data_IF_083120643054
#
_entry.id   IF_083120643054
#
_cell.length_a   1.000
_cell.length_b   1.000
_cell.length_c   1.000
_cell.angle_alpha   90.00
_cell.angle_beta   90.00
_cell.angle_gamma   90.00
#
_symmetry.space_group_name_H-M   'P 1'
#
loop_
_entity.id
_entity.type
_entity.pdbx_description
1 polymer ?
#
# COMPACT_ATOMS: atom_id res chain seq x y z
N UNK A 1 -90.65 44.86 39.16
CA UNK A 1 -90.27 43.96 40.89
C UNK A 1 -89.01 43.90 40.35
N UNK A 2 -88.63 44.58 41.83
CA UNK A 2 -87.20 44.98 42.39
C UNK A 2 -87.41 43.44 43.07
N UNK A 3 -85.64 42.19 42.70
CA UNK A 3 -84.77 41.98 44.12
C UNK A 3 -83.13 41.99 43.69
N UNK A 4 -82.16 42.23 44.24
CA UNK A 4 -81.09 41.35 44.76
C UNK A 4 -80.05 40.36 43.66
N UNK A 5 -79.15 41.02 43.30
CA UNK A 5 -78.08 40.93 44.61
C UNK A 5 -77.23 39.56 45.05
N UNK A 6 -75.89 40.50 44.74
CA UNK A 6 -74.49 39.47 45.08
C UNK A 6 -74.01 38.45 44.16
N UNK A 7 -72.43 37.78 44.67
CA UNK A 7 -70.93 37.89 43.98
C UNK A 7 -70.43 36.87 44.02
N UNK A 8 -69.49 37.37 43.05
CA UNK A 8 -67.94 36.66 42.73
C UNK A 8 -67.28 36.15 42.25
N UNK A 9 -66.26 36.16 41.79
CA UNK A 9 -64.99 35.50 41.73
C UNK A 9 -65.01 34.32 40.34
N UNK A 10 -64.37 34.51 39.60
CA UNK A 10 -62.86 35.18 39.14
C UNK A 10 -62.53 34.82 38.23
N UNK A 11 -61.38 35.74 37.38
CA UNK A 11 -60.16 35.02 36.82
C UNK A 11 -60.12 34.38 35.01
N UNK A 12 -60.09 34.97 33.89
CA UNK A 12 -58.68 35.16 33.38
C UNK A 12 -58.88 35.33 32.11
N UNK A 13 -58.00 36.82 31.91
CA UNK A 13 -57.67 37.11 30.75
C UNK A 13 -57.13 36.61 29.84
N UNK A 14 -57.63 36.24 29.16
CA UNK A 14 -56.92 35.61 28.10
C UNK A 14 -56.93 36.54 26.45
N UNK A 15 -55.90 36.17 26.17
CA UNK A 15 -55.67 37.47 24.70
C UNK A 15 -56.63 36.86 23.18
N UNK A 16 -57.51 37.55 22.51
CA UNK A 16 -57.20 37.80 21.04
C UNK A 16 -55.74 38.08 20.72
N UNK A 17 -55.04 36.83 19.93
CA UNK A 17 -54.14 36.84 18.96
C UNK A 17 -54.20 35.57 18.01
N UNK A 18 -54.92 35.55 16.86
CA UNK A 18 -54.73 34.38 16.02
C UNK A 18 -53.66 34.32 14.78
N UNK A 19 -52.80 33.66 14.53
CA UNK A 19 -52.80 33.15 13.57
C UNK A 19 -51.62 33.99 12.38
N UNK A 20 -50.46 34.71 12.95
CA UNK A 20 -49.56 34.99 11.62
C UNK A 20 -47.94 35.12 12.19
N UNK A 21 -47.70 33.96 12.60
CA UNK A 21 -46.15 33.45 13.12
C UNK A 21 -46.00 32.24 12.89
N UNK A 22 -46.47 30.96 12.27
CA UNK A 22 -46.07 29.28 12.09
C UNK A 22 -45.81 29.01 10.68
N UNK A 23 -45.40 30.18 9.93
CA UNK A 23 -44.48 29.70 8.89
C UNK A 23 -43.34 30.25 8.05
N UNK A 24 -42.46 30.15 9.03
CA UNK A 24 -40.94 30.63 8.91
C UNK A 24 -40.05 30.70 10.19
N UNK A 25 -40.18 28.99 10.78
CA UNK A 25 -39.14 28.09 11.93
C UNK A 25 -39.09 26.88 11.00
N UNK A 26 -39.63 26.48 9.89
CA UNK A 26 -39.23 25.21 9.32
C UNK A 26 -38.81 25.03 8.53
N UNK A 27 -38.21 25.90 8.06
CA UNK A 27 -37.17 25.36 6.53
C UNK A 27 -35.90 26.12 7.21
N UNK A 28 -35.18 26.39 8.09
CA UNK A 28 -34.10 26.47 8.14
C UNK A 28 -33.24 25.14 8.99
N UNK A 29 -33.68 23.95 9.70
CA UNK A 29 -33.45 22.98 10.06
C UNK A 29 -32.95 21.64 8.46
N UNK A 30 -33.44 21.77 7.63
CA UNK A 30 -33.30 20.52 6.66
C UNK A 30 -32.69 20.71 5.52
N UNK A 31 -31.59 22.50 5.74
CA UNK A 31 -30.87 22.21 4.74
C UNK A 31 -29.07 22.03 5.31
N UNK A 32 -29.09 21.76 6.69
CA UNK A 32 -27.86 22.04 7.68
C UNK A 32 -27.44 20.44 7.61
N UNK A 33 -27.94 19.43 7.59
CA UNK A 33 -27.94 17.72 7.61
C UNK A 33 -27.86 17.28 6.09
N UNK A 34 -28.01 18.10 5.22
CA UNK A 34 -28.27 17.22 3.30
C UNK A 34 -26.45 17.93 3.33
N UNK A 35 -25.99 19.11 4.13
CA UNK A 35 -24.74 19.54 3.38
C UNK A 35 -23.20 18.70 4.08
N UNK A 36 -24.06 18.45 5.37
CA UNK A 36 -23.07 17.40 5.93
C UNK A 36 -22.49 16.02 5.19
N UNK A 37 -23.64 15.49 4.65
CA UNK A 37 -22.98 14.37 3.91
C UNK A 37 -22.57 14.81 2.84
N UNK A 38 -22.81 16.05 1.92
CA UNK A 38 -21.96 16.01 0.53
C UNK A 38 -20.65 16.80 0.99
N UNK A 39 -20.29 17.33 1.96
CA UNK A 39 -18.58 17.63 2.57
C UNK A 39 -17.82 16.06 2.89
N UNK A 40 -17.95 14.93 3.54
CA UNK A 40 -17.24 13.54 3.41
C UNK A 40 -17.34 13.11 2.30
N UNK A 41 -18.11 14.21 1.16
CA UNK A 41 -17.91 12.77 -0.22
C UNK A 41 -16.69 13.88 -1.50
N UNK A 42 -16.44 14.89 -0.63
CA UNK A 42 -15.31 15.60 -1.49
C UNK A 42 -13.98 16.15 -0.75
N UNK A 43 -13.48 15.23 0.29
CA UNK A 43 -12.43 14.48 0.51
C UNK A 43 -11.84 13.22 -0.26
N UNK A 44 -11.84 13.97 -1.80
CA UNK A 44 -11.69 13.34 -2.35
C UNK A 44 -10.14 12.04 -2.43
N UNK A 45 -10.62 11.01 -2.03
CA UNK A 45 -9.28 10.15 -1.66
C UNK A 45 -7.98 10.89 -3.11
N UNK A 46 -7.28 11.50 -1.62
CA UNK A 46 -6.43 12.23 -2.48
C UNK A 46 -4.77 11.29 -3.17
N UNK A 47 -5.35 10.66 -2.60
CA UNK A 47 -4.29 8.98 -3.39
C UNK A 47 -4.83 8.64 -4.48
N UNK A 48 -6.16 8.38 -4.48
CA UNK A 48 -6.36 7.81 -5.97
C UNK A 48 -6.00 7.98 -7.39
N UNK A 49 -5.51 9.29 -7.69
CA UNK A 49 -4.58 9.15 -8.71
C UNK A 49 -3.43 9.35 -9.02
N UNK A 50 -2.81 8.39 -8.02
CA UNK A 50 -1.47 7.68 -7.86
C UNK A 50 -1.86 6.10 -8.60
N UNK A 51 -3.60 5.96 -8.39
CA UNK A 51 -3.84 4.45 -8.99
C UNK A 51 -3.37 3.94 -10.88
N UNK A 52 -3.52 2.87 -11.07
CA UNK A 52 -2.80 3.00 -12.11
C UNK A 52 -3.50 0.86 -12.47
N UNK A 53 -4.71 1.05 -13.35
CA UNK A 53 -4.87 -0.36 -13.78
C UNK A 53 -4.39 -1.08 -14.89
N UNK A 54 -2.89 -0.49 -15.21
CA UNK A 54 -2.14 -1.18 -16.38
C UNK A 54 -3.74 -1.39 -18.04
N UNK A 55 -4.26 -0.67 -17.88
CA UNK A 55 -5.10 -1.04 -19.23
C UNK A 55 -4.02 0.56 -20.50
N UNK A 56 -3.67 1.72 -20.24
CA UNK A 56 -2.65 2.05 -20.92
C UNK A 56 -1.32 2.15 -20.87
N UNK A 57 -0.55 1.58 -22.48
CA UNK A 57 0.88 1.80 -21.66
C UNK A 57 1.41 3.35 -21.27
N UNK A 58 0.61 4.11 -21.73
CA UNK A 58 1.06 5.55 -21.29
C UNK A 58 0.89 5.77 -19.83
N UNK A 59 0.49 4.96 -19.28
CA UNK A 59 0.55 5.41 -17.94
C UNK A 59 1.96 5.38 -17.06
N UNK A 60 2.73 3.81 -17.75
CA UNK A 60 4.63 3.79 -17.78
C UNK A 60 5.04 5.02 -17.22
N UNK A 61 4.92 6.08 -17.72
CA UNK A 61 5.64 7.51 -18.13
C UNK A 61 5.44 8.08 -16.09
N UNK A 62 4.65 7.66 -15.57
CA UNK A 62 4.18 8.16 -14.36
C UNK A 62 4.82 7.58 -13.29
N UNK A 63 5.71 6.47 -13.88
CA UNK A 63 6.69 5.29 -12.61
C UNK A 63 8.08 5.90 -12.75
N UNK A 64 8.47 5.93 -11.81
CA UNK A 64 9.76 6.47 -11.45
C UNK A 64 10.66 4.83 -11.10
N UNK A 65 12.38 4.86 -11.62
CA UNK A 65 12.98 3.71 -11.21
C UNK A 65 14.28 4.30 -10.95
N UNK A 66 14.64 3.42 -9.40
CA UNK A 66 15.38 3.48 -8.58
C UNK A 66 17.10 4.24 -9.14
N UNK A 67 17.26 3.39 -9.90
CA UNK A 67 18.47 3.41 -10.31
C UNK A 67 18.81 4.94 -11.60
N UNK A 68 17.40 5.44 -11.27
CA UNK A 68 17.60 7.27 -12.14
C UNK A 68 17.51 8.01 -11.17
N UNK A 69 16.97 8.15 -9.66
CA UNK A 69 16.67 8.44 -8.83
C UNK A 69 17.64 8.70 -7.81
N UNK A 70 18.31 7.26 -7.58
CA UNK A 70 19.81 7.26 -6.74
C UNK A 70 21.19 7.35 -8.55
N UNK A 71 20.67 7.93 -9.53
CA UNK A 71 22.04 7.88 -10.52
C UNK A 71 23.44 7.06 -10.58
N UNK A 72 23.14 5.63 -10.96
CA UNK A 72 23.93 4.64 -10.52
C UNK A 72 24.03 3.44 -12.02
N UNK A 73 23.47 4.16 -12.66
CA UNK A 73 23.51 3.78 -13.99
C UNK A 73 23.53 2.28 -14.27
N UNK A 74 22.90 1.70 -13.59
CA UNK A 74 22.67 0.40 -13.52
C UNK A 74 21.12 0.02 -13.30
N UNK A 75 20.60 0.28 -14.78
CA UNK A 75 19.61 -0.07 -14.96
C UNK A 75 19.34 -1.88 -14.67
N UNK A 76 18.75 -2.48 -13.81
CA UNK A 76 18.35 -3.73 -13.76
C UNK A 76 17.58 -4.26 -13.92
N UNK A 77 16.77 -3.91 -14.45
CA UNK A 77 15.22 -4.02 -15.19
C UNK A 77 15.34 -4.04 -16.69
N UNK A 78 15.42 -5.73 -16.92
CA UNK A 78 15.68 -5.94 -18.62
C UNK A 78 14.32 -5.13 -18.96
N UNK A 79 13.63 -5.56 -18.62
CA UNK A 79 12.16 -5.39 -19.11
C UNK A 79 11.34 -4.92 -18.46
N UNK A 80 10.31 -3.67 -18.79
CA UNK A 80 8.93 -3.17 -18.33
C UNK A 80 8.26 -3.05 -19.12
N UNK A 81 7.35 -3.47 -19.34
CA UNK A 81 5.88 -2.90 -19.92
C UNK A 81 4.45 -3.32 -19.45
N UNK A 82 3.51 -2.63 -19.97
CA UNK A 82 2.05 -2.32 -19.89
C UNK A 82 1.32 -3.17 -20.91
N UNK A 83 0.75 -4.10 -20.92
CA UNK A 83 -0.30 -5.36 -21.55
C UNK A 83 0.22 -5.83 -23.16
N UNK A 84 1.56 -5.27 -22.99
CA UNK A 84 2.96 -6.37 -24.28
C UNK A 84 2.91 -7.41 -23.43
N UNK A 85 3.29 -8.17 -22.56
CA UNK A 85 3.35 -9.34 -21.95
C UNK A 85 2.08 -10.20 -21.78
N UNK A 86 1.32 -9.57 -20.90
CA UNK A 86 0.02 -9.99 -20.88
C UNK A 86 -1.21 -8.48 -20.95
N UNK A 87 -1.95 -8.94 -21.17
CA UNK A 87 -3.11 -7.20 -21.46
C UNK A 87 -3.76 -6.92 -19.96
N UNK A 88 -3.35 -5.78 -19.57
CA UNK A 88 -4.14 -5.16 -18.41
C UNK A 88 -3.29 -5.14 -17.14
N UNK A 89 -1.87 -5.72 -17.30
CA UNK A 89 -0.79 -6.12 -16.74
C UNK A 89 0.38 -4.94 -16.89
N UNK A 90 0.87 -4.78 -16.05
CA UNK A 90 2.32 -4.50 -15.68
C UNK A 90 3.20 -5.35 -15.37
N UNK A 91 4.12 -5.97 -16.53
CA UNK A 91 4.96 -6.92 -16.01
C UNK A 91 6.69 -6.51 -16.06
N UNK A 92 7.43 -6.82 -15.21
CA UNK A 92 8.40 -6.59 -14.64
C UNK A 92 9.43 -7.79 -14.71
N UNK A 93 10.79 -7.63 -15.91
CA UNK A 93 11.65 -9.26 -16.04
C UNK A 93 13.08 -8.18 -15.62
N UNK A 94 13.84 -8.86 -13.93
CA UNK A 94 14.85 -8.17 -14.16
C UNK A 94 16.10 -8.94 -14.75
N UNK A 95 17.34 -8.18 -14.70
CA UNK A 95 18.56 -9.11 -14.58
C UNK A 95 18.77 -9.54 -13.13
N UNK A 96 19.79 -10.46 -13.20
CA UNK A 96 20.34 -10.47 -11.98
C UNK A 96 20.54 -9.05 -10.87
N UNK A 97 19.90 -9.67 -9.55
CA UNK A 97 20.01 -8.14 -8.86
C UNK A 97 19.12 -8.77 -7.89
N UNK A 98 19.72 -7.90 -6.19
CA UNK A 98 19.01 -8.82 -5.07
C UNK A 98 18.80 -7.80 -4.34
N UNK A 99 17.57 -7.68 -3.30
CA UNK A 99 17.36 -6.44 -1.80
C UNK A 99 17.82 -7.38 -1.01
N UNK A 100 19.21 -7.44 -0.22
CA UNK A 100 19.64 -7.84 1.10
C UNK A 100 20.40 -6.58 2.15
N UNK A 101 20.22 -6.79 2.84
CA UNK A 101 21.44 -5.39 3.38
C UNK A 101 21.49 -4.44 2.57
N UNK A 102 22.68 -4.09 2.48
CA UNK A 102 23.12 -2.88 1.38
C UNK A 102 23.01 -3.46 -0.28
N UNK A 103 22.47 -4.39 -0.55
CA UNK A 103 22.34 -4.83 -1.68
C UNK A 103 20.83 -4.02 -2.33
N UNK A 104 20.70 -3.18 -3.58
CA UNK A 104 20.21 -2.79 -4.19
C UNK A 104 19.35 -3.62 -5.03
N UNK A 105 18.39 -4.13 -5.64
CA UNK A 105 17.92 -4.46 -6.59
C UNK A 105 17.02 -3.54 -7.38
N UNK A 106 16.18 -4.13 -8.27
CA UNK A 106 14.87 -3.22 -8.96
C UNK A 106 13.63 -2.55 -7.87
N UNK A 107 13.21 -1.23 -8.02
CA UNK A 107 12.09 -1.03 -7.48
C UNK A 107 11.79 0.15 -8.84
N UNK A 108 10.49 0.30 -8.93
CA UNK A 108 9.41 0.97 -9.85
C UNK A 108 8.43 1.33 -9.04
N UNK A 109 8.44 2.94 -8.90
CA UNK A 109 7.83 3.23 -7.64
C UNK A 109 7.18 5.00 -8.04
N UNK A 110 6.30 5.64 -7.41
CA UNK A 110 5.63 6.84 -6.77
C UNK A 110 6.15 7.18 -5.47
N UNK A 111 6.28 7.91 -5.40
CA UNK A 111 6.38 9.23 -4.39
C UNK A 111 5.24 9.24 -3.44
N UNK A 112 5.04 8.82 -2.35
CA UNK A 112 3.93 9.03 -1.19
C UNK A 112 4.08 9.26 0.04
N UNK A 113 3.28 10.20 0.39
CA UNK A 113 3.47 11.28 1.38
C UNK A 113 1.99 11.03 2.09
N UNK A 114 2.69 10.47 3.72
CA UNK A 114 1.50 10.13 4.81
C UNK A 114 1.21 8.91 4.38
N UNK A 115 -0.45 9.05 5.10
CA UNK A 115 -1.06 7.59 5.15
C UNK A 115 -1.30 6.73 4.23
N UNK A 116 -1.30 5.47 3.68
CA UNK A 116 -2.07 4.93 2.27
C UNK A 116 -1.96 3.27 3.00
N UNK A 117 -3.20 2.82 1.93
CA UNK A 117 -3.57 1.40 1.97
C UNK A 117 -3.11 1.28 0.49
N UNK A 118 -2.21 0.42 0.18
CA UNK A 118 -1.93 -0.17 -1.09
C UNK A 118 -1.67 -1.16 -2.00
N UNK A 119 -2.46 -1.51 -2.83
CA UNK A 119 -2.57 -2.85 -3.44
C UNK A 119 -2.56 -3.42 -4.51
N UNK A 120 -2.12 -4.66 -5.05
CA UNK A 120 -1.75 -5.35 -6.24
C UNK A 120 -2.35 -6.82 -6.11
N UNK A 121 -2.50 -7.28 -7.55
CA UNK A 121 -2.58 -8.86 -7.36
C UNK A 121 -1.19 -8.72 -8.10
N UNK A 122 -0.37 -9.85 -8.39
CA UNK A 122 0.68 -10.27 -8.55
C UNK A 122 0.56 -11.56 -8.95
N UNK A 123 1.57 -12.05 -10.20
CA UNK A 123 1.58 -13.75 -10.85
C UNK A 123 3.18 -13.56 -11.05
N UNK A 124 3.77 -14.08 -10.31
CA UNK A 124 5.08 -14.69 -10.67
C UNK A 124 5.29 -15.78 -10.95
N UNK A 125 6.04 -15.92 -12.00
CA UNK A 125 6.72 -17.44 -12.74
C UNK A 125 7.80 -17.19 -13.01
N UNK A 126 8.63 -18.43 -13.00
CA UNK A 126 10.05 -18.61 -14.17
C UNK A 126 9.91 -18.18 -15.76
N UNK A 127 10.78 -17.96 -16.39
CA UNK A 127 10.66 -17.26 -18.25
C UNK A 127 10.22 -18.01 -18.67
N UNK A 128 9.73 -19.55 -18.86
CA UNK A 128 9.15 -20.25 -19.61
C UNK A 128 8.11 -20.34 -18.95
N UNK A 129 7.47 -19.97 -17.94
CA UNK A 129 5.86 -19.99 -17.42
C UNK A 129 5.65 -21.16 -17.20
N UNK A 130 5.99 -22.25 -16.82
CA UNK A 130 6.17 -23.44 -16.34
C UNK A 130 5.89 -23.62 -14.48
N UNK A 131 5.96 -22.54 -13.86
CA UNK A 131 5.95 -22.75 -12.10
C UNK A 131 6.60 -21.61 -11.57
N UNK A 132 7.58 -22.17 -10.47
CA UNK A 132 8.12 -21.19 -10.03
C UNK A 132 9.55 -20.77 -10.66
N UNK A 133 10.02 -20.06 -10.32
CA UNK A 133 11.52 -19.88 -10.37
C UNK A 133 12.39 -20.77 -9.86
N UNK A 134 13.54 -21.16 -10.88
CA UNK A 134 14.31 -21.86 -10.38
C UNK A 134 16.14 -21.70 -9.45
N UNK A 135 16.07 -20.02 -9.76
CA UNK A 135 17.06 -19.66 -9.35
C UNK A 135 17.12 -19.16 -7.82
N UNK A 136 17.76 -18.95 -6.95
CA UNK A 136 17.47 -18.73 -5.39
C UNK A 136 17.10 -17.10 -5.34
N UNK A 137 16.01 -16.62 -4.62
CA UNK A 137 15.85 -15.47 -4.06
C UNK A 137 15.57 -15.31 -5.32
N UNK A 138 14.15 -15.43 -6.14
CA UNK A 138 13.82 -14.83 -7.26
C UNK A 138 12.55 -14.38 -6.93
N UNK A 139 11.97 -13.37 -6.65
CA UNK A 139 10.90 -12.48 -6.34
C UNK A 139 10.24 -11.48 -6.63
N UNK A 140 8.81 -11.15 -6.99
CA UNK A 140 8.47 -9.76 -7.34
C UNK A 140 7.11 -9.84 -6.02
N UNK A 141 7.33 -8.51 -6.05
CA UNK A 141 5.76 -8.14 -5.02
C UNK A 141 5.94 -6.42 -4.88
N UNK A 142 5.55 -5.79 -3.49
CA UNK A 142 5.11 -4.66 -3.32
C UNK A 142 6.36 -4.52 -2.38
N UNK A 143 6.94 -3.56 -2.52
CA UNK A 143 7.94 -2.71 -1.73
C UNK A 143 7.51 -1.19 -1.05
N UNK A 144 7.69 -0.49 0.14
CA UNK A 144 7.84 0.66 0.44
C UNK A 144 9.24 0.84 1.67
N UNK A 145 9.84 1.95 0.45
CA UNK A 145 11.48 2.15 1.13
C UNK A 145 11.42 3.76 1.61
N UNK A 146 12.12 3.98 1.76
CA UNK A 146 12.51 5.67 2.40
C UNK A 146 13.59 5.90 1.66
N UNK A 147 13.61 7.24 0.69
CA UNK A 147 14.13 7.24 -0.45
C UNK A 147 15.77 8.35 0.48
N UNK A 148 16.87 7.95 -0.89
CA UNK A 148 17.53 8.84 -0.63
C UNK A 148 17.99 9.58 -1.58
N UNK A 149 19.18 10.14 -0.81
CA UNK A 149 19.81 11.45 -2.02
C UNK A 149 21.55 10.96 -1.78
N UNK A 150 21.41 9.65 -3.00
CA UNK A 150 22.50 9.13 -3.01
C UNK A 150 22.91 8.94 -4.74
N UNK A 151 24.42 8.80 -5.05
CA UNK A 151 24.62 8.30 -6.74
C UNK A 151 26.33 7.23 -6.32
N UNK A 152 26.23 6.20 -7.50
CA UNK A 152 27.64 5.83 -7.48
C UNK A 152 28.90 6.29 -6.40
N UNK A 153 28.64 7.54 -6.64
CA UNK A 153 30.39 8.08 -5.79
C UNK A 153 29.65 8.40 -4.21
N UNK A 154 28.34 9.00 -3.88
CA UNK A 154 28.14 9.33 -2.54
C UNK A 154 27.55 8.19 -1.43
N UNK A 155 27.70 6.91 -2.71
CA UNK A 155 26.91 5.80 -1.79
C UNK A 155 27.60 5.55 -0.67
N UNK A 156 27.09 4.93 0.56
CA UNK A 156 27.87 4.33 1.62
C UNK A 156 26.82 3.49 2.30
N UNK A 157 27.53 2.18 2.66
CA UNK A 157 26.62 1.13 3.09
C UNK A 157 26.03 1.48 4.67
N UNK A 158 24.82 0.87 5.44
CA UNK A 158 24.30 1.45 6.54
C UNK A 158 22.60 2.67 6.13
N UNK A 159 22.48 2.58 4.53
CA UNK A 159 21.97 3.62 4.59
C UNK A 159 20.28 2.82 3.98
N UNK A 160 19.75 1.96 3.75
CA UNK A 160 18.74 1.13 3.31
C UNK A 160 17.74 0.56 4.65
N UNK A 161 16.61 1.25 4.19
CA UNK A 161 15.30 1.32 5.10
C UNK A 161 14.30 1.16 4.01
N UNK A 162 13.68 0.11 4.40
CA UNK A 162 12.35 -0.44 3.46
C UNK A 162 12.02 -1.63 4.62
N UNK A 163 10.65 -2.24 3.59
CA UNK A 163 9.65 -3.28 3.65
C UNK A 163 9.28 -3.77 2.74
N UNK A 164 9.08 -4.77 2.19
CA UNK A 164 8.80 -5.49 1.36
C UNK A 164 7.84 -6.64 1.25
N UNK A 165 6.64 -6.94 0.30
CA UNK A 165 5.98 -8.45 0.66
C UNK A 165 5.50 -8.85 -0.83
N UNK A 166 7.21 -10.15 -1.09
CA UNK A 166 6.76 -10.58 -1.77
C UNK A 166 6.56 -12.28 -2.54
N UNK A 167 6.35 -12.58 -3.65
CA UNK A 167 6.19 -14.14 -3.77
C UNK A 167 6.93 -14.21 -5.12
N UNK A 168 7.43 -15.75 -5.00
CA UNK A 168 8.73 -16.26 -6.23
C UNK A 168 8.99 -17.44 -5.34
N UNK A 169 10.10 -17.35 -5.93
CA UNK A 169 11.12 -18.71 -5.25
C UNK A 169 12.40 -18.14 -3.71
N UNK A 170 12.15 -18.61 -3.14
CA UNK A 170 13.29 -18.20 -2.15
C UNK A 170 14.11 -18.92 -1.88
N UNK A 171 14.56 -19.34 -0.44
CA UNK A 171 15.69 -20.11 -0.23
C UNK A 171 15.19 -21.63 -1.20
N UNK A 172 14.22 -22.45 -1.43
CA UNK A 172 14.21 -23.61 -2.16
C UNK A 172 13.61 -23.39 -3.58
N UNK A 173 14.84 -23.40 -4.87
CA UNK A 173 14.67 -23.59 -5.88
C UNK A 173 13.89 -23.91 -6.54
N UNK A 174 12.68 -23.66 -7.40
CA UNK A 174 11.39 -24.13 -7.97
C UNK A 174 9.84 -24.36 -6.90
N UNK A 175 10.26 -24.07 -5.76
CA UNK A 175 8.71 -23.68 -4.70
C UNK A 175 8.55 -22.31 -4.77
N UNK A 176 6.96 -22.28 -4.47
CA UNK A 176 6.43 -20.78 -4.38
C UNK A 176 6.93 -20.91 -2.65
N UNK A 177 6.80 -19.83 -2.50
CA UNK A 177 6.99 -18.92 -1.39
C UNK A 177 6.86 -17.43 -1.50
N UNK A 178 6.22 -16.81 -0.05
CA UNK A 178 6.00 -15.62 0.65
C UNK A 178 7.66 -15.29 1.07
N UNK A 179 8.04 -13.94 0.92
CA UNK A 179 9.37 -13.66 1.28
C UNK A 179 9.21 -12.26 2.08
N UNK A 180 8.83 -12.21 3.10
CA UNK A 180 8.78 -10.95 3.98
C UNK A 180 10.01 -10.24 4.47
N UNK A 181 10.58 -9.17 4.05
CA UNK A 181 11.24 -8.39 5.06
C UNK A 181 11.08 -7.12 5.28
N UNK A 182 11.82 -6.60 6.40
CA UNK A 182 12.48 -5.54 7.15
C UNK A 182 13.41 -5.21 7.34
N UNK A 183 13.95 -4.20 6.45
CA UNK A 183 15.16 -3.24 6.78
C UNK A 183 15.53 -2.16 7.30
N UNK A 184 16.68 -1.97 8.52
CA UNK A 184 16.87 -0.90 9.29
C UNK A 184 18.27 -0.77 9.36
N UNK A 185 18.54 0.29 8.43
CA UNK A 185 20.34 0.74 8.59
C UNK A 185 20.85 -0.13 7.95
N UNK A 186 20.12 -1.08 6.82
CA UNK A 186 21.01 -2.26 5.93
C UNK A 186 21.11 -3.56 6.94
N UNK A 187 20.23 -2.92 8.26
CA UNK A 187 19.81 -5.11 8.81
C UNK A 187 18.60 -5.55 8.28
N UNK A 188 18.86 -6.36 7.67
CA UNK A 188 17.78 -7.48 6.87
C UNK A 188 17.26 -8.49 7.66
N UNK A 189 15.56 -8.11 8.58
CA UNK A 189 15.23 -9.29 8.57
C UNK A 189 14.06 -10.16 8.10
N UNK A 190 14.38 -11.19 7.17
CA UNK A 190 13.83 -12.16 6.69
C UNK A 190 12.59 -13.02 7.44
N UNK A 191 11.17 -13.69 6.84
CA UNK A 191 10.63 -14.52 7.04
C UNK A 191 10.33 -15.09 6.04
N UNK A 192 10.21 -16.48 5.44
CA UNK A 192 10.01 -17.08 4.35
C UNK A 192 8.72 -18.39 4.67
N UNK A 193 7.69 -18.32 3.73
CA UNK A 193 6.72 -19.11 4.40
C UNK A 193 5.80 -19.59 2.83
N UNK A 194 6.13 -21.19 2.27
CA UNK A 194 6.00 -21.48 1.66
C UNK A 194 4.55 -21.49 1.28
N UNK A 195 4.48 -21.61 -0.08
CA UNK A 195 3.08 -21.66 -1.07
C UNK A 195 2.76 -22.54 -2.28
N UNK A 196 1.62 -22.85 -2.35
CA UNK A 196 1.12 -23.85 -3.44
C UNK A 196 1.11 -22.93 -5.32
N UNK A 197 1.03 -21.61 -4.82
CA UNK A 197 0.88 -20.94 -6.39
C UNK A 197 1.95 -19.70 -6.36
N UNK A 198 1.96 -19.13 -7.15
CA UNK A 198 2.72 -18.04 -7.92
C UNK A 198 1.62 -16.72 -7.68
N UNK A 199 0.69 -16.91 -7.29
CA UNK A 199 -0.22 -16.13 -7.61
C UNK A 199 -1.13 -15.30 -6.48
N UNK A 200 -0.78 -14.39 -5.73
CA UNK A 200 -1.52 -13.63 -4.39
C UNK A 200 -2.08 -11.99 -4.92
N UNK A 201 -2.92 -11.82 -3.96
CA UNK A 201 -3.05 -9.77 -3.67
C UNK A 201 -1.88 -10.33 -2.58
N UNK A 202 -1.63 -8.76 -2.28
CA UNK A 202 -0.65 -8.32 -1.41
C UNK A 202 -1.01 -6.70 -1.36
N UNK A 203 -0.93 -6.21 0.29
CA UNK A 203 -1.39 -4.90 0.43
C UNK A 203 -0.42 -4.54 1.20
N UNK A 204 -0.26 -3.42 1.87
CA UNK A 204 0.62 -2.64 2.47
C UNK A 204 -0.29 -1.41 2.58
N UNK A 205 -0.54 -1.15 4.23
CA UNK A 205 -1.15 -0.11 4.85
C UNK A 205 -0.06 0.47 6.07
N UNK A 206 -0.19 2.04 6.03
CA UNK A 206 0.42 2.36 6.34
C UNK A 206 -0.39 3.55 7.59
N UNK A 207 -0.26 3.41 8.94
CA UNK A 207 -1.11 4.16 9.86
C UNK A 207 0.07 4.88 10.36
N UNK A 208 0.55 5.86 10.38
CA UNK A 208 1.28 6.92 10.94
C UNK A 208 2.92 6.17 10.52
N UNK A 209 3.32 5.25 12.16
CA UNK A 209 4.70 4.83 11.89
C UNK A 209 4.89 3.32 12.18
N UNK A 210 3.45 2.95 11.52
CA UNK A 210 2.83 1.67 11.87
C UNK A 210 2.56 0.93 10.17
N UNK A 211 3.50 -0.06 9.90
CA UNK A 211 2.94 -1.24 8.78
C UNK A 211 2.42 -2.04 8.38
N UNK A 212 1.22 -2.38 8.07
CA UNK A 212 0.44 -3.73 7.86
C UNK A 212 0.67 -4.04 6.97
N UNK A 213 1.33 -5.87 6.32
CA UNK A 213 1.31 -5.81 5.37
C UNK A 213 0.08 -7.31 5.19
N UNK A 214 -0.67 -7.45 4.33
CA UNK A 214 -1.68 -8.00 4.25
C UNK A 214 -1.71 -8.82 3.04
N UNK A 215 -2.15 -10.47 3.40
CA UNK A 215 -1.92 -11.34 1.86
C UNK A 215 -3.39 -12.16 1.71
N UNK A 216 -4.10 -12.35 0.12
CA UNK A 216 -4.86 -12.97 0.32
C UNK A 216 -4.42 -14.30 -1.17
N UNK A 217 -4.60 -15.44 -1.00
CA UNK A 217 -4.49 -15.95 -2.19
C UNK A 217 -5.69 -16.35 -2.41
N UNK A 218 -5.53 -17.56 -3.89
CA UNK A 218 -6.70 -17.16 -4.63
C UNK A 218 -7.91 -18.26 -3.88
N UNK A 219 -8.76 -17.45 -4.06
CA UNK A 219 -10.51 -18.11 -3.92
C UNK A 219 -10.55 -18.15 -1.47
N UNK A 220 -9.50 -17.20 -1.19
CA UNK A 220 -9.09 -17.51 0.19
C UNK A 220 -9.57 -15.92 1.01
N UNK A 221 -9.46 -15.78 2.24
CA UNK A 221 -10.01 -14.75 2.69
C UNK A 221 -8.75 -14.22 2.63
N UNK A 222 -8.58 -12.34 3.55
CA UNK A 222 -7.47 -11.62 3.40
C UNK A 222 -7.08 -11.92 4.61
N UNK A 223 -5.59 -11.94 4.91
CA UNK A 223 -5.28 -12.12 6.31
C UNK A 223 -4.18 -11.47 6.37
N UNK A 224 -3.55 -10.77 8.10
CA UNK A 224 -2.63 -9.84 8.57
C UNK A 224 -1.61 -10.72 8.21
N UNK A 225 -0.63 -10.33 7.32
CA UNK A 225 0.57 -10.82 7.50
C UNK A 225 1.86 -10.89 8.47
N UNK A 226 1.98 -9.58 8.52
CA UNK A 226 2.63 -9.15 9.12
C UNK A 226 2.54 -7.42 9.34
N UNK A 227 3.26 -7.26 10.97
CA UNK A 227 2.71 -5.91 11.55
C UNK A 227 4.41 -5.42 11.88
N UNK A 228 4.57 -4.20 11.55
CA UNK A 228 6.26 -3.30 12.20
C UNK A 228 5.59 -2.18 12.11
N UNK A 229 6.75 -1.82 13.36
CA UNK A 229 6.80 -0.48 13.49
C UNK A 229 7.78 0.23 13.42
N UNK A 230 8.23 1.04 12.80
CA UNK A 230 8.91 2.09 11.57
C UNK A 230 9.07 3.40 11.79
N UNK A 231 9.29 3.91 13.19
CA UNK A 231 9.67 5.62 13.09
C UNK A 231 10.72 6.14 12.77
N UNK A 232 12.01 5.25 12.02
CA UNK A 232 12.76 5.21 11.15
C UNK A 232 12.32 6.33 9.92
N UNK A 233 11.31 5.56 9.22
CA UNK A 233 10.43 5.98 8.19
C UNK A 233 10.24 7.50 8.23
N UNK A 234 10.28 7.98 7.07
CA UNK A 234 9.98 9.40 6.81
C UNK A 234 8.37 9.65 6.43
N UNK A 235 7.77 10.71 6.50
CA UNK A 235 6.68 11.18 5.83
C UNK A 235 6.70 10.54 4.60
N UNK A 236 7.61 11.05 3.05
CA UNK A 236 7.22 10.50 2.13
C UNK A 236 8.06 9.44 1.53
N UNK A 237 7.71 8.72 1.19
CA UNK A 237 7.80 6.52 1.03
C UNK A 237 8.29 6.75 -0.67
N UNK A 238 9.30 5.78 -1.23
CA UNK A 238 9.14 5.34 -2.85
C UNK A 238 8.31 4.20 -2.30
N UNK A 239 7.10 3.73 -2.95
CA UNK A 239 6.00 2.93 -2.93
C UNK A 239 5.57 2.23 -4.34
N UNK A 240 6.26 1.16 -4.08
CA UNK A 240 5.62 0.32 -6.01
C UNK A 240 5.90 -1.12 -6.00
N UNK A 241 6.48 -1.46 -7.14
CA UNK A 241 6.86 -2.50 -7.15
C UNK A 241 8.87 -3.32 -7.19
N UNK A 242 8.36 -3.89 -6.07
CA UNK A 242 9.94 -4.80 -6.03
C UNK A 242 9.92 -5.72 -7.33
N UNK A 243 10.71 -6.30 -7.82
CA UNK A 243 11.92 -7.41 -8.50
C UNK A 243 13.37 -7.95 -8.15
N UNK A 244 13.59 -8.52 -7.90
CA UNK A 244 14.82 -9.58 -8.16
C UNK A 244 15.00 -10.72 -8.32
N UNK A 245 16.17 -11.70 -8.48
CA UNK A 245 16.46 -13.09 -8.70
C UNK A 245 17.83 -13.11 -8.71
N UNK A 246 18.37 -14.47 -8.60
CA UNK A 246 19.23 -15.15 -8.49
C UNK A 246 20.77 -14.49 -7.80
N UNK A 247 20.40 -14.12 -6.29
CA UNK A 247 21.07 -14.33 -5.47
C UNK A 247 22.49 -15.34 -5.52
N UNK A 248 22.73 -16.23 -5.87
CA UNK A 248 23.90 -16.85 -5.56
C UNK A 248 24.91 -15.92 -6.61
N UNK A 249 24.67 -15.60 -7.65
CA UNK A 249 25.51 -14.74 -8.54
C UNK A 249 25.70 -13.68 -8.18
N UNK A 250 24.29 -12.75 -7.63
CA UNK A 250 24.60 -10.94 -7.15
C UNK A 250 25.48 -10.86 -6.13
N UNK A 251 25.64 -12.26 -5.37
CA UNK A 251 26.10 -12.38 -3.81
C UNK A 251 27.57 -12.65 -4.37
N UNK A 252 28.36 -12.48 -5.54
CA UNK A 252 29.83 -12.38 -5.59
C UNK A 252 30.39 -11.31 -6.15
N UNK A 253 29.56 -10.45 -5.81
CA UNK A 253 29.60 -8.65 -6.48
C UNK A 253 29.69 -7.81 -4.86
N UNK A 254 30.52 -7.21 -4.68
CA UNK A 254 30.17 -6.12 -3.42
C UNK A 254 28.85 -5.59 -3.51
N UNK A 255 28.27 -5.11 -2.61
CA UNK A 255 27.28 -4.09 -2.58
C UNK A 255 27.34 -3.04 -3.23
N UNK A 256 28.52 -2.42 -2.89
CA UNK A 256 28.60 -1.14 -4.17
C UNK A 256 28.80 -1.50 -5.86
N UNK A 257 29.48 -2.49 -6.01
CA UNK A 257 29.83 -2.92 -7.70
C UNK A 257 28.31 -3.10 -8.32
N UNK A 258 27.63 -4.28 -7.34
CA UNK A 258 26.08 -4.87 -7.42
C UNK A 258 25.36 -3.71 -8.01
N UNK A 259 25.19 -2.65 -6.90
CA UNK A 259 24.24 -1.49 -6.88
C UNK A 259 24.32 -0.69 -7.91
N UNK A 260 26.35 -0.84 -8.52
CA UNK A 260 26.01 -0.02 -9.72
C UNK A 260 26.24 -0.46 -11.30
N UNK A 261 26.00 -2.26 -11.21
CA UNK A 261 26.24 -2.93 -11.98
C UNK A 261 25.17 -3.28 -12.73
N UNK A 262 25.07 -3.69 -14.01
CA UNK A 262 24.12 -4.47 -14.79
C UNK A 262 24.61 -5.88 -14.72
N UNK A 263 24.51 -6.81 -14.00
CA UNK A 263 25.06 -8.64 -13.94
C UNK A 263 24.24 -9.10 -15.00
N UNK A 264 24.70 -9.33 -16.14
CA UNK A 264 24.71 -10.14 -17.52
C UNK A 264 25.13 -11.36 -17.59
N UNK A 265 26.03 -12.15 -16.97
CA UNK A 265 26.73 -12.77 -16.40
C UNK A 265 25.75 -14.15 -15.34
N UNK A 266 24.71 -13.47 -14.92
CA UNK A 266 24.39 -14.62 -14.17
C UNK A 266 22.84 -15.11 -14.62
N UNK A 267 21.99 -16.11 -13.56
CA UNK A 267 20.73 -16.94 -14.36
C UNK A 267 19.68 -16.25 -13.81
N UNK A 268 19.05 -15.21 -14.21
CA UNK A 268 18.30 -14.65 -13.95
C UNK A 268 17.14 -15.35 -14.65
N UNK A 269 15.97 -15.57 -14.06
CA UNK A 269 14.68 -16.35 -14.03
C UNK A 269 12.90 -15.83 -14.16
N UNK A 270 13.47 -14.98 -13.42
CA UNK A 270 12.32 -14.23 -13.18
C UNK A 270 10.67 -13.55 -14.04
N UNK A 271 9.44 -13.63 -14.25
CA UNK A 271 8.70 -12.77 -14.47
C UNK A 271 7.81 -12.83 -13.69
N UNK A 272 7.73 -11.49 -13.61
CA UNK A 272 6.91 -10.77 -12.42
C UNK A 272 5.84 -10.32 -12.95
N UNK A 273 4.40 -10.34 -13.47
CA UNK A 273 3.24 -9.61 -13.32
C UNK A 273 2.23 -8.92 -12.28
N UNK A 274 1.98 -7.95 -12.69
CA UNK A 274 0.99 -6.84 -11.65
C UNK A 274 -0.12 -6.58 -12.37
N UNK A 275 -1.51 -6.43 -11.65
CA UNK A 275 -2.61 -6.55 -12.32
C UNK A 275 -3.13 -5.11 -12.33
N UNK A 276 -2.67 -4.80 -11.24
CA UNK A 276 -2.99 -2.67 -10.87
C UNK A 276 -2.33 -2.64 -9.29
N UNK A 277 -2.18 -1.42 -9.64
CA UNK A 277 -1.58 -0.58 -8.35
C UNK A 277 -2.86 0.38 -7.52
N UNK A 278 -3.32 -0.28 -6.99
CA UNK A 278 -4.46 0.66 -6.45
C UNK A 278 -4.02 0.98 -4.88
N UNK A 279 -3.70 2.50 -4.65
CA UNK A 279 -3.35 3.11 -3.58
C UNK A 279 -4.55 4.50 -3.17
N UNK A 280 -4.84 4.28 -1.62
CA UNK A 280 -5.69 5.24 -1.18
C UNK A 280 -5.47 5.79 0.14
N UNK A 281 -5.65 6.68 0.46
CA UNK A 281 -6.20 7.18 2.16
C UNK A 281 -6.66 5.79 3.11
N UNK A 282 -6.00 5.41 3.92
CA UNK A 282 -6.83 4.40 4.78
C UNK A 282 -7.47 5.28 6.25
N UNK A 283 -9.01 4.42 5.58
CA UNK A 283 -9.83 4.98 6.86
C UNK A 283 -10.23 4.44 7.72
N UNK A 284 -9.95 5.11 8.91
CA UNK A 284 -9.22 4.54 10.16
C UNK A 284 -10.44 4.82 10.90
N UNK A 285 -11.44 3.63 11.55
CA UNK A 285 -12.54 4.12 12.54
C UNK A 285 -12.17 5.14 13.81
N UNK A 286 -13.03 5.93 14.35
CA UNK A 286 -12.76 6.61 15.12
C UNK A 286 -11.94 6.41 16.69
N UNK A 287 -12.70 4.55 16.88
CA UNK A 287 -12.09 3.85 18.23
C UNK A 287 -10.87 3.34 17.90
N UNK A 288 -10.43 2.93 16.81
CA UNK A 288 -9.20 2.76 16.54
C UNK A 288 -8.22 4.12 16.24
N UNK A 289 -8.37 5.41 16.56
CA UNK A 289 -7.04 5.97 16.16
C UNK A 289 -6.31 6.31 17.24
N UNK A 290 -6.56 5.59 18.24
CA UNK A 290 -5.13 6.11 19.51
C UNK A 290 -4.97 4.41 19.55
N UNK A 291 -4.89 3.30 18.67
CA UNK A 291 -4.30 1.88 19.21
C UNK A 291 -2.87 1.60 18.74
N UNK A 292 -1.97 1.04 19.25
CA UNK A 292 -1.18 0.52 18.72
C UNK A 292 -0.78 -0.71 18.00
N UNK A 293 -1.18 -0.27 16.27
CA UNK A 293 -1.39 -1.35 15.00
C UNK A 293 -0.53 -2.23 14.88
N UNK A 294 0.40 -2.24 15.76
CA UNK A 294 1.44 -3.24 15.93
C UNK A 294 1.39 -4.65 17.00
N UNK A 295 0.80 -4.09 17.88
CA UNK A 295 -0.03 -5.10 19.11
C UNK A 295 -1.21 -5.68 18.90
N UNK A 296 -0.96 -7.00 19.24
CA UNK A 296 -2.44 -7.72 19.04
C UNK A 296 -3.08 -7.69 19.76
N UNK A 297 -2.65 -7.34 20.42
CA UNK A 297 -3.77 -7.38 21.89
C UNK A 297 -4.10 -5.99 22.34
N UNK A 298 -3.78 -4.68 21.43
CA UNK A 298 -4.68 -3.58 21.67
C UNK A 298 -5.38 -3.43 20.36
N UNK A 299 -5.02 -4.01 18.95
CA UNK A 299 -6.20 -4.21 18.01
C UNK A 299 -5.54 -5.53 17.24
N UNK A 300 -6.93 -6.79 17.31
CA UNK A 300 -6.52 -8.15 16.89
C UNK A 300 -6.91 -8.21 15.37
N UNK A 301 -6.46 -8.77 14.55
CA UNK A 301 -6.17 -9.01 13.42
C UNK A 301 -7.70 -9.07 12.60
N UNK A 302 -8.69 -9.38 13.23
CA UNK A 302 -9.71 -9.16 12.45
C UNK A 302 -10.40 -7.87 12.40
N UNK A 303 -10.25 -6.55 13.90
CA UNK A 303 -10.39 -6.09 13.60
C UNK A 303 -9.77 -4.81 12.59
N UNK A 304 -8.33 -5.45 12.32
CA UNK A 304 -7.31 -4.80 11.57
C UNK A 304 -8.42 -4.86 10.10
N UNK A 305 -8.79 -6.00 9.59
CA UNK A 305 -9.32 -6.95 8.68
C UNK A 305 -10.88 -6.15 8.26
N UNK A 306 -11.56 -5.65 9.62
CA UNK A 306 -13.00 -5.14 9.16
C UNK A 306 -12.93 -3.84 8.26
N UNK A 307 -11.49 -2.70 8.67
CA UNK A 307 -11.65 -1.76 7.61
C UNK A 307 -10.44 -1.77 6.48
N UNK A 308 -9.45 -2.69 7.00
CA UNK A 308 -8.12 -2.47 6.01
C UNK A 308 -8.91 -4.32 4.80
N UNK A 309 -8.95 -4.68 5.21
CA UNK A 309 -9.78 -5.93 4.15
C UNK A 309 -10.49 -5.38 3.00
N UNK A 310 -11.49 -4.71 3.06
CA UNK A 310 -12.28 -4.32 1.98
C UNK A 310 -11.74 -2.77 2.01
N UNK A 311 -10.96 -2.04 2.34
CA UNK A 311 -10.89 -0.96 1.83
C UNK A 311 -9.63 -0.45 0.31
N UNK A 312 -10.28 -0.83 -1.06
CA UNK A 312 -9.93 -1.11 -2.31
C UNK A 312 -10.40 -2.32 -2.44
N UNK A 313 -11.02 -2.26 -3.30
CA UNK A 313 -12.20 -3.25 -3.94
C UNK A 313 -11.16 -3.56 -5.60
#
# INVERSE_FOLDING_TARGET
MFETGNPGKATRIVMVLNAALAIQLFQCVSISLAQSTAVEIIEADRLNHASDEFNDPETLADWQRIFQTEQTEADQLQSINVGKTKPGWMTLIPHTSTWYQDYRGVLVFKEITGNFVVTTRAEITNRDRSGAPRSQFSLGGLMVRSPRHINSRTWRPGGENYLFLSLGTANKPGEFAFEVKTTRNSDSQLKIEPLSTGVAEIRIARLGSHFLLLRRLPNSQWMVHRRYHRPDMPESLQVGFTVYTDYPSASKFSPAQQNSTVIRSGRPDLIASFEYFRIREPIVPAEFADHLFTDARSISDAELLSFLGNAIK
#
